data_IF_018763476767
#
_entry.id   IF_018763476767
#
_cell.length_a   1.000
_cell.length_b   1.000
_cell.length_c   1.000
_cell.angle_alpha   90.00
_cell.angle_beta   90.00
_cell.angle_gamma   90.00
#
_symmetry.space_group_name_H-M   'P 1'
#
loop_
_entity.id
_entity.type
_entity.pdbx_description
1 polymer ?
#
# COMPACT_ATOMS: atom_id res chain seq x y z
N UNK A 1 -37.08 13.71 7.08
CA UNK A 1 -36.62 12.46 6.64
C UNK A 1 -35.35 12.19 7.82
N UNK A 2 -35.04 10.55 7.33
CA UNK A 2 -33.72 9.92 8.13
C UNK A 2 -32.88 10.45 8.74
N UNK A 3 -31.82 10.77 9.52
CA UNK A 3 -30.94 11.19 10.02
C UNK A 3 -29.88 11.06 9.04
N UNK A 4 -29.75 9.48 8.38
CA UNK A 4 -28.61 8.90 7.53
C UNK A 4 -29.41 8.92 6.67
N UNK A 5 -30.08 9.70 5.95
CA UNK A 5 -30.50 9.34 4.07
C UNK A 5 -29.15 9.30 3.64
N UNK A 6 -28.06 10.14 3.65
CA UNK A 6 -26.90 9.70 2.19
C UNK A 6 -26.41 8.43 2.18
N UNK A 7 -26.24 7.28 3.80
CA UNK A 7 -26.18 6.40 3.76
C UNK A 7 -27.35 5.53 3.41
N UNK A 8 -28.57 5.70 3.53
CA UNK A 8 -29.75 4.95 2.93
C UNK A 8 -29.51 4.81 1.60
N UNK A 9 -29.81 6.28 0.59
CA UNK A 9 -29.03 6.19 -0.27
C UNK A 9 -28.18 5.39 -0.97
N UNK A 10 -27.30 5.39 -0.39
CA UNK A 10 -25.75 4.38 -0.84
C UNK A 10 -26.30 3.13 -0.91
N UNK A 11 -26.59 2.51 0.53
CA UNK A 11 -27.24 1.49 0.71
C UNK A 11 -28.24 0.82 -0.78
N UNK A 12 -29.18 1.95 -0.53
CA UNK A 12 -30.08 1.75 -1.77
C UNK A 12 -29.84 1.35 -3.10
N UNK A 13 -28.63 2.46 -3.60
CA UNK A 13 -27.69 2.11 -4.63
C UNK A 13 -27.19 0.86 -4.37
N UNK A 14 -26.64 0.58 -3.56
CA UNK A 14 -25.71 -0.88 -3.77
C UNK A 14 -27.18 -2.31 -3.93
N UNK A 15 -27.40 -2.33 -3.60
CA UNK A 15 -28.57 -3.15 -3.48
C UNK A 15 -29.35 -3.24 -4.73
N UNK A 16 -29.90 -2.23 -5.39
CA UNK A 16 -30.33 -2.30 -7.01
C UNK A 16 -28.99 -2.69 -8.31
N UNK A 17 -27.76 -2.39 -7.59
CA UNK A 17 -26.74 -2.92 -8.40
C UNK A 17 -26.10 -4.42 -8.07
N UNK A 18 -26.15 -4.61 -7.12
CA UNK A 18 -26.10 -6.19 -6.58
C UNK A 18 -27.22 -6.86 -7.93
N UNK A 19 -28.95 -6.80 -7.37
CA UNK A 19 -29.94 -7.29 -8.20
C UNK A 19 -29.52 -7.04 -9.78
N UNK A 20 -29.69 -5.70 -10.41
CA UNK A 20 -29.46 -5.20 -11.85
C UNK A 20 -28.41 -5.88 -12.60
N UNK A 21 -27.19 -5.32 -12.39
CA UNK A 21 -25.62 -4.99 -12.68
C UNK A 21 -25.31 -6.91 -12.56
N UNK A 22 -24.98 -6.79 -11.37
CA UNK A 22 -24.21 -8.36 -11.06
C UNK A 22 -24.78 -9.41 -11.94
N UNK A 23 -25.67 -9.43 -11.62
CA UNK A 23 -26.60 -10.68 -12.84
C UNK A 23 -26.73 -10.34 -14.64
N UNK A 24 -26.46 -9.30 -14.39
CA UNK A 24 -26.50 -8.47 -15.97
C UNK A 24 -27.89 -8.59 -16.78
N UNK A 25 -28.82 -7.87 -15.55
CA UNK A 25 -30.15 -7.89 -15.88
C UNK A 25 -30.99 -6.23 -17.03
N UNK A 26 -29.45 -5.48 -16.40
CA UNK A 26 -29.30 -3.73 -16.91
C UNK A 26 -28.01 -3.19 -17.18
N UNK A 27 -28.30 -2.49 -17.93
CA UNK A 27 -27.12 -1.87 -18.63
C UNK A 27 -26.92 -1.17 -17.72
N UNK A 28 -25.67 -0.44 -17.25
CA UNK A 28 -25.14 0.40 -15.60
C UNK A 28 -25.37 2.15 -16.13
N UNK A 29 -26.08 2.76 -17.46
CA UNK A 29 -26.21 3.74 -17.96
C UNK A 29 -28.10 3.71 -17.47
N UNK A 30 -28.06 2.88 -17.82
CA UNK A 30 -29.62 2.85 -17.26
C UNK A 30 -29.78 2.74 -15.85
N UNK A 31 -29.68 2.21 -15.54
CA UNK A 31 -29.29 1.82 -14.19
C UNK A 31 -29.22 2.91 -13.00
N UNK A 32 -28.39 4.19 -13.41
CA UNK A 32 -27.98 5.18 -12.80
C UNK A 32 -29.18 6.20 -12.98
N UNK A 33 -29.54 6.02 -14.10
CA UNK A 33 -30.55 6.79 -14.38
C UNK A 33 -31.95 6.52 -13.82
N UNK A 34 -32.52 5.39 -14.33
CA UNK A 34 -33.39 4.95 -13.01
C UNK A 34 -33.32 5.11 -11.73
N UNK A 35 -32.03 4.91 -10.76
CA UNK A 35 -31.98 5.15 -9.55
C UNK A 35 -32.38 6.40 -9.14
N UNK A 36 -31.68 7.65 -10.29
CA UNK A 36 -31.47 9.32 -10.00
C UNK A 36 -33.23 9.35 -10.10
N UNK A 37 -33.73 9.05 -11.03
CA UNK A 37 -35.78 9.68 -11.37
C UNK A 37 -36.77 9.19 -9.94
N UNK A 38 -36.11 7.69 -9.50
CA UNK A 38 -36.89 7.29 -8.29
C UNK A 38 -37.01 7.94 -7.13
N UNK A 39 -35.36 8.39 -7.21
CA UNK A 39 -35.12 9.10 -5.71
C UNK A 39 -34.98 10.75 -5.83
N UNK A 40 -35.05 10.63 -6.58
CA UNK A 40 -35.43 12.48 -6.62
C UNK A 40 -36.71 13.47 -5.99
N UNK A 41 -37.46 12.63 -6.55
CA UNK A 41 -39.07 13.03 -6.05
C UNK A 41 -39.02 12.75 -4.49
N UNK A 42 -39.16 14.05 -3.75
CA UNK A 42 -39.28 13.83 -1.93
C UNK A 42 -40.86 14.30 -1.41
N UNK A 43 -41.38 13.82 -0.46
CA UNK A 43 -42.72 14.29 0.07
C UNK A 43 -42.27 15.12 0.88
N UNK A 44 -41.05 16.08 1.48
CA UNK A 44 -40.59 16.59 2.66
C UNK A 44 -40.85 17.96 1.96
N UNK A 45 -41.86 18.60 2.89
CA UNK A 45 -42.34 20.07 3.10
C UNK A 45 -41.52 21.34 3.47
N UNK A 46 -40.91 20.93 4.52
CA UNK A 46 -39.54 21.51 4.49
C UNK A 46 -38.28 22.08 4.05
N UNK A 47 -38.46 22.87 3.57
CA UNK A 47 -37.13 24.01 2.52
C UNK A 47 -35.92 23.37 3.05
N UNK A 48 -35.27 23.35 4.09
CA UNK A 48 -33.90 22.78 4.38
C UNK A 48 -33.60 21.38 3.97
N UNK A 49 -34.31 20.47 4.56
CA UNK A 49 -34.62 18.79 4.08
C UNK A 49 -34.85 18.83 2.91
N UNK A 50 -35.91 19.45 2.26
CA UNK A 50 -36.06 19.16 0.68
C UNK A 50 -34.55 19.47 -0.23
N UNK A 51 -33.59 20.76 0.06
CA UNK A 51 -32.51 21.11 -0.03
C UNK A 51 -31.55 20.07 -0.21
N UNK A 52 -31.45 19.54 1.38
CA UNK A 52 -30.55 18.67 1.53
C UNK A 52 -30.72 17.16 1.31
N UNK A 53 -31.63 17.00 0.82
CA UNK A 53 -32.16 15.30 0.00
C UNK A 53 -31.76 15.77 -1.71
N UNK A 54 -32.15 17.03 -2.32
CA UNK A 54 -31.67 16.88 -3.43
C UNK A 54 -30.11 16.97 -3.60
N UNK A 55 -29.76 17.61 -2.91
CA UNK A 55 -27.88 17.24 -2.57
C UNK A 55 -27.65 16.18 -2.29
N UNK A 56 -28.12 15.48 -1.79
CA UNK A 56 -27.70 13.77 -1.65
C UNK A 56 -28.23 12.59 -2.55
N UNK A 57 -29.12 13.22 -3.23
CA UNK A 57 -29.81 12.59 -4.82
C UNK A 57 -28.99 12.49 -6.05
N UNK A 58 -28.08 14.12 -6.12
CA UNK A 58 -26.95 14.10 -7.32
C UNK A 58 -26.01 14.26 -6.31
N UNK A 59 -25.68 13.97 -5.63
CA UNK A 59 -24.12 13.32 -4.85
C UNK A 59 -23.67 11.72 -5.26
N UNK A 60 -24.98 11.03 -5.32
CA UNK A 60 -24.76 9.71 -5.43
C UNK A 60 -24.97 9.66 -7.15
N UNK A 61 -25.52 10.43 -7.77
CA UNK A 61 -25.95 10.59 -9.25
C UNK A 61 -24.11 10.75 -9.64
N UNK A 62 -23.42 11.54 -9.09
CA UNK A 62 -22.24 12.43 -9.85
C UNK A 62 -21.06 11.09 -9.70
N UNK A 63 -21.00 10.51 -7.90
CA UNK A 63 -20.84 8.92 -7.51
C UNK A 63 -20.74 7.88 -8.95
N UNK A 64 -22.57 7.59 -9.34
CA UNK A 64 -22.53 6.42 -9.86
C UNK A 64 -21.85 7.07 -11.60
N UNK A 65 -22.06 8.00 -11.72
CA UNK A 65 -21.23 8.58 -13.49
C UNK A 65 -19.80 8.52 -13.41
N UNK A 66 -19.18 9.18 -12.09
CA UNK A 66 -17.77 9.46 -12.34
C UNK A 66 -16.80 8.91 -12.13
N UNK A 67 -17.46 8.13 -10.90
CA UNK A 67 -16.33 7.39 -9.95
C UNK A 67 -16.64 5.86 -9.78
N UNK A 68 -16.53 5.50 -11.45
CA UNK A 68 -17.25 3.70 -11.37
C UNK A 68 -16.07 2.84 -10.99
N UNK A 69 -15.00 3.53 -10.93
CA UNK A 69 -13.98 2.68 -10.08
C UNK A 69 -14.50 2.51 -8.64
N UNK A 70 -14.79 3.66 -8.01
CA UNK A 70 -15.68 2.88 -6.67
C UNK A 70 -16.66 2.20 -6.53
N UNK A 71 -17.58 2.32 -7.25
CA UNK A 71 -18.78 1.97 -7.32
C UNK A 71 -18.55 0.16 -7.62
N UNK A 72 -17.67 -0.05 -8.32
CA UNK A 72 -17.36 -1.48 -8.87
C UNK A 72 -16.20 -1.81 -7.98
N UNK A 73 -15.60 -1.26 -7.22
CA UNK A 73 -14.76 -2.03 -6.11
C UNK A 73 -15.69 -2.58 -4.99
N UNK A 74 -16.23 -1.50 -4.41
CA UNK A 74 -17.46 -1.33 -3.26
C UNK A 74 -18.59 -2.13 -3.15
N UNK A 75 -19.50 -1.43 -4.58
CA UNK A 75 -20.87 -2.31 -4.91
C UNK A 75 -20.49 -4.17 -5.24
N UNK A 76 -19.19 -4.36 -5.81
CA UNK A 76 -19.11 -5.95 -5.76
C UNK A 76 -18.89 -6.94 -4.58
N UNK A 77 -18.74 -6.25 -3.63
CA UNK A 77 -18.72 -6.74 -2.33
C UNK A 77 -19.96 -7.46 -1.88
N UNK A 78 -19.68 -8.59 -1.56
CA UNK A 78 -21.33 -9.91 -0.81
C UNK A 78 -22.15 -8.74 0.10
N UNK A 79 -21.44 -7.83 0.81
CA UNK A 79 -22.07 -6.81 1.81
C UNK A 79 -21.50 -5.65 1.28
N UNK A 80 -22.26 -4.63 1.80
CA UNK A 80 -22.17 -3.01 1.92
C UNK A 80 -22.52 -2.62 3.35
N UNK A 81 -21.30 -2.28 3.97
CA UNK A 81 -21.94 -1.76 5.82
C UNK A 81 -21.23 -0.40 5.68
N UNK A 82 -21.59 0.10 6.98
CA UNK A 82 -21.01 1.76 7.64
C UNK A 82 -20.09 2.02 7.07
N UNK A 83 -18.84 1.22 7.49
CA UNK A 83 -17.41 1.54 7.31
C UNK A 83 -17.05 1.55 5.77
N UNK A 84 -17.57 0.56 4.98
CA UNK A 84 -17.44 0.75 3.34
C UNK A 84 -18.23 1.92 2.71
N UNK A 85 -18.79 2.77 3.44
CA UNK A 85 -19.72 3.87 3.05
C UNK A 85 -18.92 4.74 3.39
N UNK A 86 -18.36 5.25 4.38
CA UNK A 86 -17.89 6.32 4.76
C UNK A 86 -16.25 6.07 4.31
N UNK A 87 -15.79 4.64 4.05
CA UNK A 87 -14.67 4.57 3.37
C UNK A 87 -14.59 5.37 1.59
N UNK A 88 -15.78 4.69 1.23
CA UNK A 88 -16.26 5.14 -0.35
C UNK A 88 -16.83 6.76 -0.30
N UNK A 89 -17.77 7.29 0.53
CA UNK A 89 -17.69 8.62 0.60
C UNK A 89 -16.64 9.62 0.62
N UNK A 90 -15.32 9.01 1.49
CA UNK A 90 -14.04 9.46 1.89
C UNK A 90 -13.51 9.92 0.39
N UNK A 91 -13.32 8.62 -0.40
CA UNK A 91 -12.65 8.53 -1.18
C UNK A 91 -13.32 9.20 -2.66
N UNK A 92 -14.69 9.03 -2.70
CA UNK A 92 -15.19 10.23 -3.56
C UNK A 92 -15.05 11.86 -3.36
N UNK A 93 -15.34 12.26 -1.97
CA UNK A 93 -14.74 13.86 -1.48
C UNK A 93 -14.02 14.71 -1.85
N UNK A 94 -12.53 13.50 -1.93
CA UNK A 94 -11.37 13.52 -1.70
C UNK A 94 -10.81 13.59 -3.24
N UNK A 95 -11.44 12.99 -3.80
CA UNK A 95 -10.71 12.66 -5.26
C UNK A 95 -9.81 11.34 -5.17
N UNK A 96 -9.17 10.96 -3.95
CA UNK A 96 -8.61 9.57 -4.08
C UNK A 96 -9.07 8.61 -4.46
N UNK A 97 -7.58 7.68 -5.31
CA UNK A 97 -7.90 6.64 -5.87
C UNK A 97 -7.94 5.53 -4.91
N UNK A 98 -9.03 4.27 -5.02
CA UNK A 98 -9.04 3.01 -4.36
C UNK A 98 -6.89 2.74 -4.01
N UNK A 99 -6.72 2.96 -2.82
CA UNK A 99 -5.43 2.53 -2.45
C UNK A 99 -5.52 1.08 -2.50
N UNK A 100 -4.95 0.19 -3.54
CA UNK A 100 -4.57 -0.87 -3.57
C UNK A 100 -3.87 -0.95 -2.09
N UNK A 101 -4.36 -2.05 -1.23
CA UNK A 101 -3.11 -2.23 -0.50
C UNK A 101 -1.91 -2.44 -0.29
N UNK A 102 -1.21 -0.94 0.07
CA UNK A 102 -0.06 -0.79 -0.21
C UNK A 102 0.93 -2.02 0.10
N UNK A 103 1.44 -2.53 -0.56
CA UNK A 103 1.94 -4.22 -0.52
C UNK A 103 2.96 -4.10 0.35
N UNK A 104 2.58 -4.79 1.53
CA UNK A 104 3.77 -4.76 2.85
C UNK A 104 5.02 -5.51 2.30
N UNK A 105 6.13 -5.07 2.45
CA UNK A 105 7.30 -6.39 2.06
C UNK A 105 6.86 -7.17 3.12
N UNK A 106 6.35 -6.93 3.99
CA UNK A 106 6.20 -8.72 5.08
C UNK A 106 5.91 -8.47 6.03
N UNK A 107 5.10 -9.75 6.96
CA UNK A 107 4.46 -9.38 7.83
C UNK A 107 5.40 -10.00 8.99
N UNK A 108 6.15 -9.11 9.59
CA UNK A 108 7.14 -10.37 10.90
C UNK A 108 6.53 -10.47 12.02
N UNK A 109 6.05 -11.58 12.82
CA UNK A 109 6.01 -11.00 14.29
C UNK A 109 6.86 -10.44 14.98
N UNK A 110 6.38 -9.79 16.15
CA UNK A 110 7.29 -9.31 17.17
C UNK A 110 8.63 -9.52 17.15
N UNK A 111 8.98 -11.03 17.59
CA UNK A 111 10.20 -11.88 17.97
C UNK A 111 11.36 -11.51 16.21
N UNK A 112 10.36 -11.81 15.21
CA UNK A 112 10.90 -11.16 14.45
C UNK A 112 11.74 -9.82 14.08
N UNK A 113 10.47 -9.15 14.12
CA UNK A 113 11.29 -7.71 14.50
C UNK A 113 12.42 -7.21 15.35
N UNK A 114 12.46 -8.30 16.67
CA UNK A 114 13.09 -8.02 17.50
C UNK A 114 14.64 -8.09 17.10
N UNK A 115 14.70 -9.28 16.00
CA UNK A 115 15.68 -10.30 15.99
C UNK A 115 16.55 -9.21 14.62
N UNK A 116 15.48 -8.89 14.10
CA UNK A 116 16.06 -8.08 12.81
C UNK A 116 16.39 -6.44 13.19
N UNK A 117 16.05 -6.13 13.96
CA UNK A 117 16.44 -4.54 14.77
C UNK A 117 17.56 -4.37 15.31
N UNK A 118 17.87 -5.62 15.88
CA UNK A 118 19.00 -6.07 16.72
C UNK A 118 20.38 -6.65 15.76
N UNK A 119 20.20 -7.16 14.30
CA UNK A 119 21.16 -6.82 13.33
C UNK A 119 21.15 -5.86 12.57
N UNK A 120 20.24 -5.06 12.21
CA UNK A 120 20.24 -3.60 11.52
C UNK A 120 21.23 -2.86 12.40
N UNK A 121 20.75 -2.85 13.62
CA UNK A 121 21.76 -1.98 14.21
C UNK A 121 23.17 -2.04 14.92
N UNK A 122 23.52 -3.28 14.69
CA UNK A 122 24.74 -4.21 15.29
C UNK A 122 25.53 -3.89 13.73
N UNK A 123 24.96 -4.58 12.54
CA UNK A 123 25.60 -4.17 11.31
C UNK A 123 25.74 -2.71 10.65
N UNK A 124 25.37 -1.81 11.35
CA UNK A 124 24.82 -0.72 11.28
C UNK A 124 24.59 -0.20 10.13
N UNK A 125 23.51 -1.18 9.38
CA UNK A 125 23.04 -1.11 8.19
C UNK A 125 22.34 0.35 7.93
N UNK A 126 21.92 1.03 8.67
CA UNK A 126 21.36 2.52 8.56
C UNK A 126 22.43 3.46 9.58
N UNK A 127 22.16 4.26 8.86
CA UNK A 127 23.31 5.90 9.59
C UNK A 127 22.82 5.69 11.03
N UNK A 128 21.73 5.85 11.22
CA UNK A 128 21.11 6.12 13.06
C UNK A 128 20.76 4.75 13.14
N UNK A 129 20.63 4.33 14.54
CA UNK A 129 20.23 3.20 15.00
C UNK A 129 18.41 3.37 14.93
N UNK A 130 17.67 2.25 14.41
CA UNK A 130 16.82 2.34 14.60
C UNK A 130 15.70 1.61 15.66
N UNK A 131 14.84 2.18 16.03
CA UNK A 131 13.54 1.39 16.96
C UNK A 131 13.25 -0.10 16.32
N UNK A 132 12.15 -1.15 17.20
CA UNK A 132 11.52 -2.03 16.82
C UNK A 132 10.78 -1.61 16.29
N UNK A 133 10.00 -0.60 16.32
CA UNK A 133 8.69 0.27 15.47
C UNK A 133 9.00 0.89 14.17
N UNK A 134 10.12 1.48 14.39
CA UNK A 134 10.57 2.09 12.85
C UNK A 134 10.41 0.53 11.69
N UNK A 135 11.10 -0.55 12.26
CA UNK A 135 11.59 -1.74 11.53
C UNK A 135 10.29 -2.16 10.87
N UNK A 136 9.03 -2.57 12.39
CA UNK A 136 7.87 -2.87 11.56
C UNK A 136 7.25 -2.01 11.12
N UNK A 137 7.32 -0.36 10.65
CA UNK A 137 6.70 0.43 10.05
C UNK A 137 7.40 -0.05 8.79
N UNK A 138 8.88 -0.06 8.82
CA UNK A 138 9.33 -0.09 7.29
C UNK A 138 9.18 -1.22 6.34
N UNK A 139 8.62 -2.98 7.31
CA UNK A 139 8.30 -3.93 6.83
C UNK A 139 6.46 -4.02 6.46
N UNK A 140 5.51 -2.88 7.07
CA UNK A 140 4.04 -2.63 6.92
C UNK A 140 3.94 -1.35 5.77
N UNK A 141 5.07 -0.79 5.18
CA UNK A 141 5.29 0.15 4.65
C UNK A 141 4.86 1.76 4.90
N UNK A 142 4.41 1.69 6.30
CA UNK A 142 4.04 2.73 7.01
C UNK A 142 5.48 3.54 7.76
N UNK A 143 6.27 3.90 6.98
CA UNK A 143 7.39 4.73 7.56
C UNK A 143 7.14 6.24 7.15
N UNK A 144 6.77 7.07 8.07
CA UNK A 144 7.07 8.48 7.70
C UNK A 144 8.44 9.31 7.33
N UNK A 145 9.53 8.93 7.59
CA UNK A 145 10.57 9.15 7.02
C UNK A 145 11.09 7.85 6.28
N UNK A 146 11.91 7.90 5.20
CA UNK A 146 13.22 7.02 4.58
C UNK A 146 14.22 6.87 6.04
N UNK A 147 14.58 5.24 6.35
CA UNK A 147 15.85 5.29 6.46
C UNK A 147 16.93 5.34 6.18
N UNK A 148 17.74 6.40 6.51
CA UNK A 148 19.01 6.96 5.42
C UNK A 148 20.08 5.38 5.13
N UNK A 149 20.50 4.29 4.25
CA UNK A 149 21.52 3.05 4.23
C UNK A 149 22.96 4.30 4.68
N UNK A 150 23.57 3.12 5.89
CA UNK A 150 25.02 3.38 5.78
C UNK A 150 25.57 2.90 4.51
N UNK A 151 25.46 2.00 3.97
CA UNK A 151 26.05 1.32 2.57
C UNK A 151 24.94 0.53 1.48
N UNK A 152 24.27 1.66 0.83
CA UNK A 152 23.79 1.15 0.03
C UNK A 152 23.38 -0.34 -1.00
N UNK A 153 24.82 -0.51 -0.94
CA UNK A 153 25.14 -2.09 -1.25
C UNK A 153 24.58 -3.41 -0.80
N UNK A 154 24.80 -2.73 1.00
CA UNK A 154 25.07 -3.95 2.33
C UNK A 154 22.85 -3.62 2.11
N UNK A 155 22.41 -2.79 1.55
CA UNK A 155 20.73 -2.67 1.84
C UNK A 155 20.58 -3.38 1.37
N UNK A 156 21.23 -3.18 -0.22
CA UNK A 156 20.57 -4.25 -1.33
C UNK A 156 20.92 -5.89 -1.15
N UNK A 157 22.02 -6.50 -0.50
CA UNK A 157 22.48 -7.22 -0.16
C UNK A 157 21.63 -8.14 1.07
N UNK A 158 20.93 -7.35 1.98
CA UNK A 158 19.97 -7.55 3.15
C UNK A 158 19.05 -7.65 2.92
N UNK A 159 18.12 -6.92 1.68
CA UNK A 159 16.55 -6.88 1.76
C UNK A 159 16.84 -8.36 0.65
N UNK A 160 17.97 -8.49 -0.77
CA UNK A 160 18.23 -9.62 -1.06
C UNK A 160 18.42 -10.87 -0.29
N UNK A 161 18.56 -11.14 0.47
CA UNK A 161 19.06 -11.88 0.87
C UNK A 161 17.31 -12.43 1.52
N UNK A 162 16.98 -11.64 2.19
CA UNK A 162 15.30 -11.42 2.61
C UNK A 162 14.15 -12.30 1.48
N UNK A 163 15.09 -11.74 0.60
CA UNK A 163 13.94 -12.35 -0.76
C UNK A 163 14.39 -13.99 -0.76
N UNK A 164 16.01 -13.68 -1.10
CA UNK A 164 16.09 -14.98 -1.56
C UNK A 164 15.39 -16.66 -0.83
N UNK A 165 15.42 -16.23 0.55
CA UNK A 165 14.66 -17.07 1.55
C UNK A 165 13.40 -17.06 1.44
N UNK A 166 12.70 -16.27 0.44
CA UNK A 166 10.77 -16.21 0.48
C UNK A 166 10.78 -15.56 1.41
N UNK A 167 11.03 -14.50 2.38
CA UNK A 167 10.65 -13.20 3.32
C UNK A 167 10.12 -12.56 2.71
N UNK A 168 10.15 -11.81 1.55
CA UNK A 168 10.04 -10.71 1.04
C UNK A 168 9.36 -10.86 -0.54
N UNK A 169 8.29 -10.16 -1.57
CA UNK A 169 7.35 -10.32 -2.51
C UNK A 169 8.95 -10.14 -3.52
N UNK A 170 8.25 -10.37 -4.81
CA UNK A 170 9.37 -10.08 -6.03
C UNK A 170 9.33 -8.72 -5.95
N UNK A 171 8.14 -8.14 -5.52
CA UNK A 171 8.56 -6.89 -6.13
C UNK A 171 8.75 -5.81 -5.29
N UNK A 172 9.68 -6.47 -4.28
CA UNK A 172 10.01 -5.47 -2.91
C UNK A 172 11.00 -4.21 -3.06
N UNK A 173 11.88 -3.99 -4.26
CA UNK A 173 12.52 -3.48 -4.99
C UNK A 173 11.74 -2.17 -5.51
N UNK A 174 10.59 -2.28 -6.37
CA UNK A 174 9.15 -1.50 -6.31
C UNK A 174 8.93 -0.96 -5.29
N UNK A 175 8.38 -1.92 -4.47
CA UNK A 175 7.86 -1.42 -3.26
C UNK A 175 8.93 -0.92 -2.26
N UNK A 176 9.99 -0.44 -2.16
CA UNK A 176 11.20 0.30 -1.83
C UNK A 176 11.13 1.83 -2.07
N UNK A 177 10.58 1.43 -3.55
CA UNK A 177 10.93 3.05 -3.98
C UNK A 177 9.52 3.87 -3.98
N UNK A 178 8.61 3.08 -4.16
CA UNK A 178 7.54 3.37 -4.48
C UNK A 178 6.99 4.06 -2.83
N UNK A 179 7.03 3.38 -1.61
CA UNK A 179 6.86 3.59 -0.69
C UNK A 179 7.45 4.37 -0.15
N UNK A 180 9.04 4.82 -0.66
CA UNK A 180 10.01 5.62 -0.29
C UNK A 180 11.32 5.35 0.80
N UNK A 181 10.85 4.26 1.04
CA UNK A 181 11.12 3.36 2.59
C UNK A 181 12.95 4.14 2.85
N UNK A 182 13.90 3.65 2.13
CA UNK A 182 15.25 3.67 2.18
C UNK A 182 15.48 4.97 1.52
N UNK A 183 16.60 5.42 2.17
CA UNK A 183 17.68 6.78 1.02
C UNK A 183 19.20 6.67 1.21
N UNK A 184 19.43 7.04 0.37
CA UNK A 184 20.57 7.10 -0.29
C UNK A 184 21.84 7.43 0.61
N UNK A 185 23.10 6.74 0.86
CA UNK A 185 23.74 7.36 1.87
C UNK A 185 24.78 8.39 1.30
N UNK A 186 24.96 8.54 -0.06
CA UNK A 186 25.40 9.83 -0.18
C UNK A 186 24.87 10.80 -0.58
N UNK A 187 23.65 10.90 -1.13
CA UNK A 187 22.48 12.23 -1.11
C UNK A 187 21.16 12.11 -0.09
N UNK A 188 20.74 11.25 0.63
CA UNK A 188 19.85 11.33 1.33
C UNK A 188 18.53 11.14 0.46
N UNK A 189 18.76 11.06 -1.24
CA UNK A 189 17.57 10.77 -1.61
C UNK A 189 17.10 9.45 -1.99
N UNK A 190 16.02 8.96 -2.23
CA UNK A 190 15.19 7.78 -1.92
C UNK A 190 16.27 6.91 -3.12
N UNK A 191 16.44 5.23 -2.57
CA UNK A 191 16.55 4.44 -3.53
C UNK A 191 15.92 3.76 -4.48
N UNK A 192 15.59 4.36 -6.16
CA UNK A 192 15.26 3.68 -6.70
C UNK A 192 15.35 2.05 -6.99
N UNK A 193 14.52 1.03 -7.72
CA UNK A 193 14.57 -0.41 -7.81
C UNK A 193 16.00 -0.25 -8.60
N UNK A 194 16.07 0.63 -9.55
CA UNK A 194 17.50 -0.21 -10.45
C UNK A 194 18.63 0.38 -9.26
N UNK A 195 18.52 1.18 -8.45
CA UNK A 195 20.02 0.93 -7.52
C UNK A 195 20.26 0.00 -6.56
N UNK A 196 18.74 -0.48 -6.32
CA UNK A 196 19.04 -2.17 -5.79
C UNK A 196 19.38 -3.13 -6.31
N UNK A 197 18.73 -2.87 -7.72
CA UNK A 197 19.50 -4.17 -8.59
C UNK A 197 20.46 -4.16 -9.13
N UNK A 198 21.54 -3.06 -9.59
CA UNK A 198 22.64 -2.81 -9.51
C UNK A 198 23.19 -3.03 -8.63
N UNK A 199 23.38 -3.03 -7.36
CA UNK A 199 23.67 -3.38 -5.93
C UNK A 199 23.86 -4.26 -5.52
N UNK A 200 22.94 -5.36 -6.49
CA UNK A 200 22.99 -6.35 -6.32
C UNK A 200 23.91 -7.14 -7.22
N UNK A 201 23.99 -6.90 -8.43
CA UNK A 201 24.32 -7.27 -9.66
C UNK A 201 25.88 -6.94 -9.44
N UNK A 202 26.41 -5.86 -8.97
CA UNK A 202 27.66 -5.71 -8.49
C UNK A 202 28.23 -6.24 -7.39
N UNK A 203 27.27 -6.79 -6.33
CA UNK A 203 27.87 -7.44 -5.35
C UNK A 203 28.58 -9.37 -5.73
N UNK A 204 27.44 -9.94 -6.70
CA UNK A 204 27.68 -10.87 -7.58
C UNK A 204 28.49 -11.00 -8.68
N UNK A 205 28.91 -9.49 -9.59
CA UNK A 205 29.47 -10.11 -10.84
C UNK A 205 31.21 -9.43 -10.17
N UNK A 206 31.83 -10.14 -10.27
CA UNK A 206 33.35 -10.13 -10.07
C UNK A 206 34.32 -8.96 -11.37
N UNK A 207 33.55 -9.09 -12.60
CA UNK A 207 33.71 -8.50 -13.53
C UNK A 207 33.59 -7.12 -13.94
N UNK A 208 32.42 -6.34 -13.38
CA UNK A 208 31.59 -5.39 -13.47
C UNK A 208 32.26 -4.05 -12.54
N UNK A 209 33.18 -4.27 -11.41
CA UNK A 209 34.07 -3.77 -10.62
C UNK A 209 35.42 -2.88 -10.77
N UNK A 210 35.67 -1.69 -10.88
CA UNK A 210 36.63 -0.99 -11.08
C UNK A 210 37.70 -1.11 -10.28
N UNK A 211 38.77 -0.59 -10.32
CA UNK A 211 39.89 -1.58 -9.58
C UNK A 211 40.04 -0.80 -8.29
N UNK A 212 39.67 0.00 -7.62
CA UNK A 212 39.62 0.36 -6.17
C UNK A 212 38.36 -0.48 -4.95
N UNK A 213 38.62 -1.55 -6.04
CA UNK A 213 37.39 -2.40 -5.25
C UNK A 213 37.81 -3.76 -4.60
N UNK A 214 39.04 -4.18 -4.45
CA UNK A 214 39.30 -5.38 -3.31
C UNK A 214 39.26 -5.64 -2.36
N UNK A 215 39.46 -4.79 -1.29
CA UNK A 215 38.89 -4.20 -0.14
C UNK A 215 37.37 -4.27 -0.24
N UNK A 216 36.78 -3.56 -0.64
CA UNK A 216 35.36 -3.57 -0.53
C UNK A 216 34.44 -4.52 -0.85
N UNK A 217 35.46 -5.21 -1.89
CA UNK A 217 34.60 -6.37 -2.28
C UNK A 217 35.05 -7.81 -1.44
N UNK A 218 35.94 -7.95 -0.44
CA UNK A 218 36.35 -8.94 0.65
C UNK A 218 35.30 -8.57 1.98
N UNK A 219 34.53 -7.09 2.18
CA UNK A 219 33.86 -6.50 3.01
C UNK A 219 32.41 -6.71 2.69
N UNK A 220 32.24 -6.74 1.36
CA UNK A 220 30.83 -7.13 0.64
C UNK A 220 30.59 -8.22 0.87
N UNK A 221 31.45 -9.15 0.15
CA UNK A 221 31.43 -10.57 0.23
C UNK A 221 30.99 -11.27 1.45
N UNK A 222 31.78 -10.54 2.64
CA UNK A 222 31.50 -11.38 4.04
C UNK A 222 30.31 -10.69 4.28
N UNK A 223 29.90 -10.02 4.01
CA UNK A 223 28.63 -8.93 4.69
C UNK A 223 27.15 -9.90 3.90
N UNK A 224 27.77 -10.56 2.58
CA UNK A 224 26.81 -11.26 2.06
C UNK A 224 26.52 -12.67 2.68
N UNK A 225 27.59 -13.18 3.39
CA UNK A 225 27.36 -14.60 4.30
C UNK A 225 26.60 -14.09 5.56
N UNK A 226 26.94 -12.74 5.97
CA UNK A 226 27.12 -12.59 7.44
C UNK A 226 24.90 -12.24 7.17
N UNK A 227 24.35 -11.73 6.00
CA UNK A 227 22.94 -11.70 6.26
C UNK A 227 22.33 -12.68 5.40
N UNK A 228 23.07 -14.12 4.94
CA UNK A 228 22.39 -15.55 4.79
C UNK A 228 22.26 -16.38 5.91
N UNK A 229 23.37 -15.88 6.41
CA UNK A 229 23.53 -16.73 8.10
C UNK A 229 22.62 -16.68 8.74
N UNK A 230 22.15 -15.14 9.16
CA UNK A 230 21.40 -14.09 9.75
C UNK A 230 19.77 -14.52 9.29
N UNK A 231 19.82 -14.51 7.74
CA UNK A 231 18.14 -15.12 7.23
C UNK A 231 17.83 -16.72 7.49
N UNK A 232 18.64 -16.90 7.32
CA UNK A 232 18.44 -18.71 7.18
C UNK A 232 18.04 -18.60 9.03
N UNK A 233 18.72 -18.34 9.94
CA UNK A 233 18.44 -18.48 11.08
C UNK A 233 16.89 -17.75 11.43
N UNK A 234 16.90 -16.82 10.94
CA UNK A 234 15.33 -16.29 11.11
C UNK A 234 14.56 -16.76 10.50
N UNK A 235 14.25 -17.41 9.53
CA UNK A 235 13.27 -18.35 8.84
C UNK A 235 12.91 -19.07 9.70
N UNK A 236 14.18 -20.26 10.45
CA UNK A 236 14.26 -21.07 11.07
C UNK A 236 13.65 -20.97 12.54
N UNK A 237 13.28 -19.76 12.51
CA UNK A 237 12.95 -19.41 13.83
C UNK A 237 11.15 -18.90 14.05
N UNK A 238 10.50 -19.41 13.65
CA UNK A 238 9.23 -19.80 12.61
C UNK A 238 8.93 -20.34 13.55
#
# INVERSE_FOLDING_TARGET
MPENELWQLYRAAYEQYQCEILKGEKNYSRFVNDFFAYHLPTSCTREKQMRLHVMHVFSIKELLEERRDLVNFFFSKGSFDEEDYHQMEHLFNTGSSIESERESLANFSEKQISLITDFVNTTKLFRQDVSENDMANLFKCKLHAPLQANVNRHVALFFGALRQYGLLPFSWQMIIEENRLISSSANNQPLRASHLRCGLSQAKNVKLAKEKSSLNKMEDIGFEATCNAFVKKLKESI
#
